data_IF_367316314917
#
_entry.id   IF_367316314917
#
_cell.length_a   1.000
_cell.length_b   1.000
_cell.length_c   1.000
_cell.angle_alpha   90.00
_cell.angle_beta   90.00
_cell.angle_gamma   90.00
#
_symmetry.space_group_name_H-M   'P 1'
#
loop_
_entity.id
_entity.type
_entity.pdbx_description
1 polymer ?
#
# COMPACT_ATOMS: atom_id res chain seq x y z
N UNK A 1 14.74 15.31 -2.37
CA UNK A 1 14.21 14.28 -1.84
C UNK A 1 13.83 14.11 -0.30
N UNK A 2 13.63 14.69 0.20
CA UNK A 2 13.36 15.25 2.02
C UNK A 2 11.82 14.41 2.02
N UNK A 3 10.98 14.36 1.16
CA UNK A 3 9.23 13.96 1.48
C UNK A 3 9.53 12.52 1.42
N UNK A 4 9.78 11.33 0.14
CA UNK A 4 9.91 10.72 0.28
C UNK A 4 10.11 9.28 1.70
N UNK A 5 11.57 9.81 2.19
CA UNK A 5 11.41 8.86 3.31
C UNK A 5 10.72 9.46 4.77
N UNK A 6 9.56 10.69 4.71
CA UNK A 6 8.65 10.82 5.30
C UNK A 6 7.63 9.61 5.44
N UNK A 7 7.16 9.57 4.56
CA UNK A 7 6.00 8.71 3.59
C UNK A 7 6.03 7.69 3.82
N UNK A 8 7.28 6.68 3.90
CA UNK A 8 7.48 5.33 4.23
C UNK A 8 7.61 5.35 5.43
N UNK A 9 8.18 5.87 6.19
CA UNK A 9 8.73 6.29 8.05
C UNK A 9 6.73 6.21 8.48
N UNK A 10 5.98 6.83 7.42
CA UNK A 10 4.45 7.16 8.20
C UNK A 10 3.93 5.88 8.09
N UNK A 11 4.19 5.17 6.85
CA UNK A 11 3.63 3.89 6.41
C UNK A 11 3.77 2.59 7.42
N UNK A 12 5.33 2.91 7.48
CA UNK A 12 5.74 1.77 9.06
C UNK A 12 5.35 2.35 9.99
N UNK A 13 4.72 3.39 10.76
CA UNK A 13 4.67 3.21 11.95
C UNK A 13 2.73 2.79 11.86
N UNK A 14 2.13 3.18 10.70
CA UNK A 14 0.53 2.61 10.68
C UNK A 14 0.74 1.63 10.15
N UNK A 15 1.81 0.87 10.67
CA UNK A 15 1.95 -0.80 9.04
C UNK A 15 1.05 -1.64 9.72
N UNK A 16 1.14 -2.10 11.21
CA UNK A 16 -0.16 -2.85 12.25
C UNK A 16 -1.46 -2.17 11.88
N UNK A 17 -1.99 -1.47 11.78
CA UNK A 17 -3.42 -0.88 11.47
C UNK A 17 -3.79 -1.11 9.98
N UNK A 18 -2.08 -0.63 9.06
CA UNK A 18 -2.59 -1.04 7.49
C UNK A 18 -2.60 -3.01 6.78
N UNK A 19 -2.07 -3.22 7.37
CA UNK A 19 -1.84 -5.01 7.34
C UNK A 19 -3.15 -5.63 8.14
N UNK A 20 -4.02 -5.01 8.94
CA UNK A 20 -5.54 -5.35 8.79
C UNK A 20 -6.39 -4.90 8.49
N UNK A 21 -5.96 -4.15 7.68
CA UNK A 21 -6.77 -3.00 6.26
C UNK A 21 -6.70 -3.98 5.31
N UNK A 22 -5.66 -4.12 5.25
CA UNK A 22 -5.21 -4.44 3.64
C UNK A 22 -5.90 -5.95 3.07
N UNK A 23 -6.29 -5.98 2.40
CA UNK A 23 -7.46 -6.98 2.09
C UNK A 23 -7.67 -7.24 0.71
N UNK A 24 -8.33 -8.15 0.23
CA UNK A 24 -8.05 -8.28 -1.30
C UNK A 24 -8.84 -7.02 -2.19
N UNK A 25 -10.24 -6.71 -1.64
CA UNK A 25 -10.48 -5.33 -2.34
C UNK A 25 -9.81 -3.84 -2.15
N UNK A 26 -8.77 -3.92 -0.78
CA UNK A 26 -8.15 -2.86 -1.30
C UNK A 26 -7.08 -3.05 -2.37
N UNK A 27 -6.36 -4.40 -2.48
CA UNK A 27 -5.61 -4.62 -3.03
C UNK A 27 -6.02 -4.43 -4.93
N UNK A 28 -7.18 -4.77 -5.26
CA UNK A 28 -7.93 -5.14 -6.57
C UNK A 28 -7.93 -3.34 -6.54
N UNK A 29 -8.76 -2.54 -6.06
CA UNK A 29 -8.61 -1.12 -6.08
C UNK A 29 -7.44 -0.61 -6.76
N UNK A 30 -6.22 -1.10 -5.75
CA UNK A 30 -4.48 -0.25 -6.09
C UNK A 30 -4.56 -0.59 -7.05
N UNK A 31 -4.55 -1.87 -8.13
CA UNK A 31 -4.01 -1.91 -9.45
C UNK A 31 -5.04 -1.88 -10.27
N UNK A 32 -6.82 -1.33 -9.95
CA UNK A 32 -7.24 -0.87 -10.95
C UNK A 32 -7.02 0.38 -11.12
N UNK A 33 -6.32 1.49 -9.82
CA UNK A 33 -6.03 3.00 -10.50
C UNK A 33 -4.28 2.53 -10.87
N UNK A 34 -3.54 1.44 -11.17
CA UNK A 34 -2.24 1.17 -12.00
C UNK A 34 -1.38 1.35 -10.81
N UNK A 35 -1.35 1.62 -9.76
CA UNK A 35 -0.19 1.63 -8.27
C UNK A 35 0.42 0.05 -8.30
N UNK A 36 -0.80 -0.98 -8.33
CA UNK A 36 -0.15 -2.50 -8.32
C UNK A 36 -0.10 -2.80 -10.13
N UNK A 37 0.87 -3.28 -10.68
CA UNK A 37 1.11 -3.91 -11.57
C UNK A 37 0.52 -5.40 -11.42
N UNK A 38 0.39 -6.58 -12.20
CA UNK A 38 0.13 -7.91 -12.44
C UNK A 38 1.04 -8.46 -11.64
N UNK A 39 2.63 -8.23 -11.46
CA UNK A 39 3.89 -8.69 -11.36
C UNK A 39 3.35 -8.31 -9.54
N UNK A 40 3.63 -6.79 -9.19
CA UNK A 40 3.40 -6.75 -7.57
C UNK A 40 1.77 -7.50 -6.85
N UNK A 41 0.99 -7.44 -7.58
CA UNK A 41 0.07 -8.00 -7.41
C UNK A 41 0.24 -9.93 -6.62
N UNK A 42 1.20 -10.34 -7.91
CA UNK A 42 1.09 -12.19 -7.37
C UNK A 42 2.41 -11.62 -6.13
N UNK A 43 3.29 -11.02 -6.14
CA UNK A 43 4.05 -10.78 -4.54
C UNK A 43 3.12 -10.43 -3.46
N UNK A 44 2.26 -9.80 -3.82
CA UNK A 44 1.27 -9.62 -2.48
C UNK A 44 0.40 -10.47 -2.24
N UNK A 45 -0.07 -11.10 -3.13
CA UNK A 45 -1.10 -12.64 -2.96
C UNK A 45 -0.21 -13.27 -1.89
N UNK A 46 1.38 -13.68 -2.67
CA UNK A 46 1.86 -14.70 -2.40
C UNK A 46 2.25 -14.31 -0.85
N UNK A 47 2.13 -13.71 -0.44
CA UNK A 47 2.37 -13.10 0.89
C UNK A 47 2.13 -14.08 2.09
N UNK A 48 2.97 -14.38 3.02
CA UNK A 48 2.35 -15.31 3.82
C UNK A 48 2.26 -15.30 5.30
N UNK A 49 2.05 -13.71 5.57
CA UNK A 49 0.99 -13.05 6.70
C UNK A 49 0.53 -11.37 5.86
N UNK A 50 -0.45 -10.93 6.56
CA UNK A 50 -0.53 -9.92 6.27
C UNK A 50 0.24 -8.79 6.49
N UNK A 51 1.12 -8.80 7.71
CA UNK A 51 2.40 -7.87 7.71
C UNK A 51 3.20 -8.06 6.83
N UNK A 52 3.71 -9.15 5.92
CA UNK A 52 4.59 -8.75 4.78
C UNK A 52 3.56 -8.44 3.78
N UNK A 53 2.48 -9.19 3.83
CA UNK A 53 1.91 -7.92 2.66
C UNK A 53 2.11 -6.49 2.44
N UNK A 54 2.00 -5.67 4.08
CA UNK A 54 2.32 -4.65 3.87
C UNK A 54 3.37 -4.24 3.75
N UNK A 55 4.69 -4.59 4.06
CA UNK A 55 5.91 -4.59 3.58
C UNK A 55 5.97 -4.15 2.27
N UNK A 56 5.75 -5.16 1.67
CA UNK A 56 5.36 -5.84 0.01
C UNK A 56 5.17 -4.08 -0.67
N UNK A 57 4.38 -3.93 -0.10
CA UNK A 57 2.80 -2.47 -0.48
C UNK A 57 3.45 -1.17 -0.33
N UNK A 58 4.33 -1.37 0.97
CA UNK A 58 5.25 0.08 1.60
C UNK A 58 6.45 -0.34 0.48
N UNK A 59 7.23 -1.43 -0.05
CA UNK A 59 8.32 -1.57 -0.80
C UNK A 59 8.22 -0.86 -1.72
N UNK A 60 6.79 -1.21 -2.49
CA UNK A 60 6.25 -0.52 -3.96
C UNK A 60 6.24 0.51 -4.28
N UNK A 61 5.39 1.50 -2.84
CA UNK A 61 5.20 2.75 -2.66
C UNK A 61 6.44 3.45 -2.34
N UNK A 62 7.50 2.69 -2.38
CA UNK A 62 8.97 3.40 -1.82
C UNK A 62 9.45 3.79 -3.31
N UNK A 63 9.28 2.73 -3.91
CA UNK A 63 10.30 3.08 -5.24
C UNK A 63 9.28 3.91 -5.65
N UNK A 64 8.26 4.05 -5.97
CA UNK A 64 7.09 4.51 -7.23
C UNK A 64 7.25 5.86 -6.51
N UNK A 65 7.43 6.23 -5.71
CA UNK A 65 7.59 7.45 -4.83
C UNK A 65 6.20 8.25 -4.22
N UNK A 66 6.27 9.62 -4.42
CA UNK A 66 5.08 10.70 -3.73
C UNK A 66 3.67 10.34 -4.18
N UNK A 67 3.52 10.09 -5.86
CA UNK A 67 2.60 10.15 -6.82
C UNK A 67 1.56 9.02 -6.28
N UNK A 68 2.67 7.49 -5.78
CA UNK A 68 1.84 6.58 -5.50
C UNK A 68 1.12 6.60 -4.36
N UNK A 69 2.03 7.26 -3.15
CA UNK A 69 0.94 7.14 -2.07
C UNK A 69 0.05 7.79 -1.98
N UNK A 70 0.14 9.25 -2.96
CA UNK A 70 -1.29 9.83 -2.92
C UNK A 70 -2.23 9.12 -3.12
N UNK A 71 -2.41 8.09 -4.12
CA UNK A 71 -2.95 7.57 -4.90
C UNK A 71 -3.49 5.90 -4.15
N UNK A 72 -2.51 5.79 -2.89
CA UNK A 72 -2.76 5.33 -1.75
C UNK A 72 -3.52 5.49 -1.28
N UNK A 73 -3.82 6.92 -0.38
CA UNK A 73 -4.69 7.46 0.49
C UNK A 73 -5.78 8.19 -0.52
N UNK A 74 -6.17 8.11 -1.84
CA UNK A 74 -6.95 8.37 -2.14
C UNK A 74 -7.85 6.78 -2.22
N UNK A 75 -7.27 5.86 -1.82
CA UNK A 75 -8.39 4.24 -2.59
C UNK A 75 -8.24 3.83 -1.13
N UNK A 76 -7.49 4.29 -0.11
CA UNK A 76 -7.92 4.06 1.52
C UNK A 76 -9.10 5.07 1.86
N UNK A 77 -9.71 6.33 1.49
CA UNK A 77 -10.47 7.26 1.59
C UNK A 77 -11.71 6.71 1.21
N UNK A 78 -11.38 5.84 0.07
CA UNK A 78 -13.00 5.36 -0.55
C UNK A 78 -13.17 3.92 0.11
N UNK A 79 -12.48 3.43 0.51
CA UNK A 79 -12.54 1.40 0.95
C UNK A 79 -12.37 1.73 2.51
N UNK A 80 -11.88 2.89 3.43
CA UNK A 80 -11.73 2.50 4.82
C UNK A 80 -12.18 3.99 5.01
N UNK A 81 -13.12 4.64 4.72
CA UNK A 81 -13.36 6.28 5.26
C UNK A 81 -13.34 6.37 6.98
N UNK A 82 -13.07 5.45 7.56
CA UNK A 82 -12.86 5.35 9.34
C UNK A 82 -11.76 5.13 9.35
N UNK A 83 -11.27 5.36 9.00
CA UNK A 83 -9.12 4.93 9.52
C UNK A 83 -9.08 6.29 9.89
#
# INVERSE_FOLDING_TARGET
MAGMTSVVRLLERHKKEFSEILNSKLLQKLETVGLLNAEDRRILDEAESPAKCADGLISIISRKGYPAFQDLCLSLETICPHL
#
